data_IF_702656731101
#
_entry.id   IF_702656731101
#
_cell.length_a   1.000
_cell.length_b   1.000
_cell.length_c   1.000
_cell.angle_alpha   90.00
_cell.angle_beta   90.00
_cell.angle_gamma   90.00
#
_symmetry.space_group_name_H-M   'P 1'
#
loop_
_entity.id
_entity.type
_entity.pdbx_description
1 polymer ?
#
# COMPACT_ATOMS: atom_id res chain seq x y z
N UNK A 1 14.72 0.40 -10.18
CA UNK A 1 15.43 0.13 -11.62
C UNK A 1 16.20 1.78 -12.34
N UNK A 2 16.85 1.94 -13.07
CA UNK A 2 17.40 3.32 -13.47
C UNK A 2 16.55 3.69 -14.81
N UNK A 3 15.55 2.50 -15.12
CA UNK A 3 15.41 2.85 -16.53
C UNK A 3 14.04 4.02 -15.92
N UNK A 4 13.17 4.20 -15.25
CA UNK A 4 12.46 4.98 -15.16
C UNK A 4 12.97 6.21 -15.05
N UNK A 5 14.02 6.28 -15.66
CA UNK A 5 14.68 8.24 -15.74
C UNK A 5 14.48 8.07 -17.31
N UNK A 6 14.56 7.02 -17.81
CA UNK A 6 14.38 6.81 -19.67
C UNK A 6 13.00 7.15 -20.17
N UNK A 7 12.00 6.61 -19.21
CA UNK A 7 10.34 6.56 -19.36
C UNK A 7 9.78 7.79 -20.21
N UNK A 8 10.99 8.88 -20.28
CA UNK A 8 10.39 10.31 -20.55
C UNK A 8 9.08 10.49 -19.81
N UNK A 9 8.42 10.43 -18.26
CA UNK A 9 7.93 11.25 -17.61
C UNK A 9 8.77 11.79 -16.50
N UNK A 10 7.52 12.49 -15.81
CA UNK A 10 8.15 13.52 -15.10
C UNK A 10 8.36 12.34 -13.90
N UNK A 11 9.44 12.45 -12.78
CA UNK A 11 9.47 11.79 -11.60
C UNK A 11 9.79 12.32 -10.70
N UNK A 12 9.22 12.34 -9.26
CA UNK A 12 9.61 13.28 -8.41
C UNK A 12 10.02 12.21 -7.28
N UNK A 13 11.50 12.53 -6.75
CA UNK A 13 12.23 11.79 -5.91
C UNK A 13 11.77 12.42 -4.16
N UNK A 14 11.44 11.70 -3.53
CA UNK A 14 10.95 12.13 -1.85
C UNK A 14 12.09 11.69 -1.02
N UNK A 15 12.24 12.43 -0.09
CA UNK A 15 13.68 12.18 0.95
C UNK A 15 14.53 10.82 0.09
N UNK A 16 14.59 9.47 0.32
CA UNK A 16 15.10 8.79 -0.06
C UNK A 16 15.34 8.50 -1.84
N UNK A 17 14.25 8.66 -2.61
CA UNK A 17 14.07 8.88 -3.52
C UNK A 17 15.15 10.04 -4.13
N UNK A 18 14.84 10.94 -3.87
CA UNK A 18 16.17 12.56 -3.86
C UNK A 18 17.15 11.78 -4.36
N UNK A 19 17.66 11.44 -2.82
CA UNK A 19 18.93 10.70 -2.75
C UNK A 19 19.56 9.66 -3.93
N UNK A 20 18.60 8.92 -3.97
CA UNK A 20 19.34 7.91 -5.14
C UNK A 20 18.44 8.59 -6.36
N UNK A 21 18.45 9.61 -6.70
CA UNK A 21 18.41 10.37 -7.97
C UNK A 21 19.50 11.18 -8.16
N UNK A 22 20.18 11.71 -6.70
CA UNK A 22 21.53 12.15 -6.79
C UNK A 22 22.88 11.35 -7.10
N UNK A 23 22.30 10.07 -6.46
CA UNK A 23 23.67 9.18 -7.03
C UNK A 23 23.46 8.36 -8.26
N UNK A 24 22.88 8.49 -8.35
CA UNK A 24 22.59 7.74 -10.31
C UNK A 24 22.92 8.49 -10.74
N UNK A 25 23.00 9.64 -10.73
CA UNK A 25 23.00 10.87 -12.09
C UNK A 25 24.43 11.70 -10.98
N UNK A 26 25.16 10.84 -10.46
CA UNK A 26 26.62 11.28 -10.00
C UNK A 26 27.05 12.39 -9.50
N UNK A 27 25.98 12.72 -8.36
CA UNK A 27 25.91 13.67 -7.90
C UNK A 27 26.38 12.81 -6.25
N UNK A 28 26.31 13.27 -5.11
CA UNK A 28 26.55 13.08 -3.60
C UNK A 28 26.53 12.82 -2.24
N UNK A 29 25.76 12.02 -1.60
CA UNK A 29 25.14 11.28 -0.85
C UNK A 29 26.13 11.09 0.60
N UNK A 30 25.83 11.78 1.67
CA UNK A 30 27.37 11.55 2.48
C UNK A 30 26.47 11.21 3.80
N UNK A 31 26.67 10.61 4.65
CA UNK A 31 26.09 10.22 6.24
C UNK A 31 27.13 11.46 7.16
N UNK A 32 25.26 12.04 7.74
CA UNK A 32 25.37 13.17 8.59
C UNK A 32 25.60 12.83 10.05
N UNK A 33 26.94 13.50 10.43
CA UNK A 33 26.65 13.62 12.31
C UNK A 33 25.29 14.18 12.56
N UNK A 34 24.63 15.37 11.76
CA UNK A 34 23.49 15.88 11.96
C UNK A 34 22.23 15.92 11.50
N UNK A 35 21.74 14.98 12.16
CA UNK A 35 20.55 14.42 11.67
C UNK A 35 19.22 15.21 11.97
N UNK A 36 18.10 15.42 10.62
CA UNK A 36 17.51 16.47 11.15
C UNK A 36 15.95 15.47 10.84
N UNK A 37 15.20 15.60 12.37
CA UNK A 37 13.77 15.01 12.14
C UNK A 37 13.19 15.91 12.79
N UNK A 38 11.48 16.14 12.52
CA UNK A 38 10.63 17.18 12.37
C UNK A 38 10.48 18.25 12.20
N UNK A 39 9.79 19.17 12.20
CA UNK A 39 9.14 20.25 11.21
C UNK A 39 10.51 21.15 11.08
N UNK A 40 11.02 21.78 10.15
CA UNK A 40 11.78 22.42 9.49
C UNK A 40 11.51 23.47 8.47
N UNK A 41 12.28 24.73 9.04
CA UNK A 41 11.45 26.19 7.61
C UNK A 41 12.59 26.08 6.56
N UNK A 42 12.64 26.14 5.11
CA UNK A 42 13.13 25.73 4.03
C UNK A 42 12.96 27.21 3.23
N UNK A 43 14.26 27.65 2.62
CA UNK A 43 14.12 28.75 1.54
C UNK A 43 13.83 28.51 0.53
N UNK A 44 12.84 28.98 0.23
CA UNK A 44 12.10 28.75 -2.03
C UNK A 44 12.75 29.64 -3.08
N UNK A 45 13.46 28.71 -3.84
CA UNK A 45 14.21 30.06 -4.45
C UNK A 45 13.44 30.87 -5.89
N UNK A 46 12.63 29.48 -6.03
CA UNK A 46 11.64 29.73 -7.20
C UNK A 46 10.53 29.66 -6.92
N UNK A 47 9.37 30.49 -6.58
CA UNK A 47 8.14 30.19 -6.39
C UNK A 47 6.94 30.61 -7.83
N UNK A 48 7.89 30.50 -9.15
CA UNK A 48 6.89 31.08 -10.44
C UNK A 48 6.71 29.64 -11.24
N UNK A 49 7.31 28.61 -10.95
CA UNK A 49 7.49 27.39 -11.53
C UNK A 49 7.74 26.15 -10.63
N UNK A 50 7.39 24.62 -11.30
CA UNK A 50 7.97 24.14 -10.54
C UNK A 50 7.50 23.23 -9.40
N UNK A 51 7.36 22.37 -8.96
CA UNK A 51 6.51 22.23 -7.81
C UNK A 51 6.16 22.95 -6.33
N UNK A 52 6.96 24.33 -6.37
CA UNK A 52 7.08 25.40 -5.66
C UNK A 52 5.65 26.70 -5.82
N UNK A 53 5.36 26.26 -7.07
CA UNK A 53 4.15 27.57 -7.99
C UNK A 53 3.24 28.15 -7.20
N UNK A 54 3.22 29.59 -6.90
CA UNK A 54 2.62 30.19 -5.81
C UNK A 54 2.58 29.76 -4.54
N UNK A 55 3.60 29.21 -4.00
CA UNK A 55 3.58 28.98 -2.98
C UNK A 55 4.84 30.08 -1.95
N UNK A 56 5.08 30.37 -0.82
CA UNK A 56 5.65 31.12 -0.07
C UNK A 56 7.06 31.00 -0.68
N UNK A 57 8.46 32.21 -0.34
CA UNK A 57 9.51 32.24 0.00
C UNK A 57 10.57 31.19 0.88
N UNK A 58 9.23 30.93 1.79
CA UNK A 58 9.67 30.17 3.27
C UNK A 58 8.63 29.36 3.64
N UNK A 59 8.57 28.09 3.56
CA UNK A 59 7.61 26.80 3.59
C UNK A 59 8.16 26.02 4.81
N UNK A 60 6.92 26.01 5.62
CA UNK A 60 7.49 24.85 6.62
C UNK A 60 7.17 23.08 6.23
N UNK A 61 8.02 22.60 6.36
CA UNK A 61 8.41 20.99 5.74
C UNK A 61 8.27 19.55 6.73
N UNK A 62 8.38 18.86 6.97
CA UNK A 62 8.55 17.82 7.90
C UNK A 62 10.13 17.41 7.02
N UNK A 63 10.90 17.33 7.77
CA UNK A 63 12.27 16.51 7.74
C UNK A 63 12.47 15.42 8.51
N UNK A 64 12.65 14.64 7.92
CA UNK A 64 13.13 13.14 8.53
C UNK A 64 14.38 12.48 7.81
N UNK A 65 15.51 12.49 8.27
CA UNK A 65 16.97 12.37 7.36
C UNK A 65 17.81 12.33 8.17
N UNK A 66 19.10 11.00 8.07
CA UNK A 66 20.25 11.23 8.73
C UNK A 66 21.27 11.17 7.97
N UNK A 67 20.91 10.86 6.26
CA UNK A 67 22.18 11.14 5.55
C UNK A 67 21.82 12.45 4.62
N UNK A 68 22.52 13.21 3.80
CA UNK A 68 21.94 14.68 3.27
C UNK A 68 22.97 14.32 1.94
N UNK A 69 22.53 14.76 0.99
CA UNK A 69 23.28 15.65 -0.54
C UNK A 69 24.60 16.62 0.06
N UNK A 70 25.36 16.35 -0.95
CA UNK A 70 26.67 17.02 0.05
C UNK A 70 26.91 18.06 -2.02
N UNK A 71 26.67 17.18 -2.71
CA UNK A 71 26.73 17.76 -4.06
C UNK A 71 25.39 17.07 -4.99
N UNK A 72 25.05 17.90 -5.55
CA UNK A 72 24.11 18.00 -6.58
C UNK A 72 24.42 17.34 -8.06
N UNK A 73 23.94 16.57 -8.99
CA UNK A 73 24.41 16.09 -10.25
C UNK A 73 24.24 17.14 -10.53
N UNK A 74 25.45 17.35 -12.40
CA UNK A 74 25.33 18.19 -13.17
C UNK A 74 23.87 18.11 -14.27
N UNK A 75 23.73 19.62 -14.59
CA UNK A 75 22.69 19.92 -15.03
C UNK A 75 20.91 20.05 -13.95
N UNK A 76 21.43 19.85 -12.94
CA UNK A 76 20.19 20.56 -11.59
C UNK A 76 20.28 21.40 -11.25
N UNK A 77 19.09 22.35 -10.61
CA UNK A 77 19.40 23.05 -10.44
C UNK A 77 18.91 23.24 -8.54
N UNK A 78 19.49 23.85 -7.59
CA UNK A 78 18.63 24.07 -6.12
C UNK A 78 17.75 25.13 -6.20
N UNK A 79 16.78 24.30 -5.70
CA UNK A 79 15.04 25.08 -6.28
C UNK A 79 14.69 25.13 -4.43
N UNK A 80 15.28 24.75 -3.10
CA UNK A 80 15.29 25.22 -1.95
C UNK A 80 16.48 24.55 -0.71
N UNK A 81 16.37 25.04 -0.58
CA UNK A 81 17.63 25.13 1.14
C UNK A 81 17.35 25.64 2.46
N UNK A 82 18.01 24.89 3.60
CA UNK A 82 17.81 25.82 4.60
C UNK A 82 19.53 25.27 5.84
N UNK A 83 19.34 25.87 6.62
CA UNK A 83 20.64 25.70 7.32
C UNK A 83 21.56 24.67 7.36
N UNK A 84 21.01 23.44 7.53
CA UNK A 84 21.71 22.41 7.93
C UNK A 84 21.33 21.44 6.28
N UNK A 85 20.59 21.71 5.83
CA UNK A 85 20.25 21.22 4.55
C UNK A 85 20.59 22.22 3.36
N UNK A 86 21.50 22.19 2.44
CA UNK A 86 22.07 23.29 1.54
C UNK A 86 20.70 22.55 0.16
N UNK A 87 20.26 21.24 -0.06
CA UNK A 87 19.87 21.08 -1.08
C UNK A 87 18.53 20.51 -0.44
N UNK A 88 17.93 21.38 -0.16
CA UNK A 88 16.29 20.77 0.30
C UNK A 88 15.33 20.03 -0.49
N UNK A 89 15.94 20.60 -1.33
CA UNK A 89 15.10 20.58 -3.16
C UNK A 89 15.75 20.92 -4.09
N UNK A 90 15.60 20.19 -5.55
CA UNK A 90 16.38 20.63 -6.70
C UNK A 90 15.36 19.84 -7.96
N UNK A 91 15.77 20.45 -8.78
CA UNK A 91 15.59 20.22 -10.42
C UNK A 91 16.01 19.70 -11.44
N UNK A 92 15.44 19.18 -12.27
CA UNK A 92 16.00 19.12 -13.95
C UNK A 92 14.63 19.53 -14.93
N UNK A 93 14.43 20.45 -15.30
CA UNK A 93 13.59 20.62 -15.79
C UNK A 93 13.02 20.26 -17.48
N UNK A 94 14.37 19.93 -17.92
CA UNK A 94 14.53 19.58 -19.52
C UNK A 94 14.17 17.57 -19.45
N UNK A 95 14.68 17.50 -17.99
CA UNK A 95 14.80 16.01 -17.82
C UNK A 95 13.18 15.49 -17.06
N UNK A 96 12.05 16.59 -16.62
CA UNK A 96 11.46 16.76 -15.88
C UNK A 96 11.70 15.65 -14.68
N UNK A 97 12.65 16.12 -14.29
CA UNK A 97 13.02 15.11 -12.46
C UNK A 97 13.12 16.05 -11.63
N UNK A 98 12.96 15.93 -10.36
CA UNK A 98 12.29 17.02 -9.64
C UNK A 98 12.44 15.82 -8.16
N UNK A 99 13.26 16.66 -6.87
CA UNK A 99 13.68 15.70 -5.85
C UNK A 99 13.23 17.00 -4.51
N UNK A 100 13.20 16.43 -3.71
CA UNK A 100 12.81 17.22 -2.11
C UNK A 100 13.22 16.14 -1.14
N UNK A 101 14.15 16.25 -0.27
CA UNK A 101 14.63 15.89 0.77
C UNK A 101 13.73 15.68 2.27
N UNK A 102 12.40 16.44 2.01
CA UNK A 102 11.36 16.55 2.64
C UNK A 102 10.14 15.60 2.70
N UNK A 103 9.40 15.39 3.26
CA UNK A 103 8.08 14.69 3.09
C UNK A 103 6.57 15.77 2.37
N UNK A 104 6.36 16.02 1.64
CA UNK A 104 5.54 16.71 1.14
C UNK A 104 4.48 16.08 1.60
N UNK A 105 4.38 14.73 1.47
CA UNK A 105 2.95 13.70 1.45
C UNK A 105 2.56 13.78 2.80
N UNK A 106 2.86 14.49 4.28
CA UNK A 106 2.54 13.83 5.69
C UNK A 106 1.91 15.60 6.05
N UNK A 107 1.37 15.74 6.65
CA UNK A 107 0.41 16.74 7.39
C UNK A 107 1.10 17.32 7.72
N UNK A 108 2.22 17.36 7.91
CA UNK A 108 3.63 18.24 8.89
C UNK A 108 4.21 19.03 8.36
N UNK A 109 3.99 18.97 6.39
CA UNK A 109 4.23 20.07 5.90
C UNK A 109 3.36 20.50 4.97
N UNK A 110 3.32 22.13 5.92
CA UNK A 110 2.25 22.94 5.72
C UNK A 110 1.57 23.23 4.44
N UNK A 111 2.03 23.23 3.48
CA UNK A 111 1.85 23.32 2.02
C UNK A 111 2.14 22.31 1.34
N UNK A 112 2.31 21.02 1.28
CA UNK A 112 2.76 19.90 1.06
C UNK A 112 2.19 19.34 -0.07
N UNK A 113 0.32 19.14 0.12
CA UNK A 113 -0.50 18.93 -0.90
C UNK A 113 -0.08 19.85 -2.27
N UNK A 114 -0.24 20.82 -1.81
CA UNK A 114 0.03 22.22 -2.94
C UNK A 114 1.37 21.44 -3.64
N UNK A 115 2.13 21.03 -3.25
CA UNK A 115 3.71 21.27 -4.31
C UNK A 115 3.44 19.78 -5.11
N UNK A 116 2.29 18.64 -4.17
CA UNK A 116 1.60 17.55 -4.68
C UNK A 116 1.25 17.53 -5.64
N UNK A 117 0.08 19.11 -5.67
CA UNK A 117 -0.63 19.07 -6.47
C UNK A 117 -0.06 19.78 -7.86
N UNK A 118 0.71 21.00 -7.30
CA UNK A 118 1.72 21.34 -9.11
C UNK A 118 2.29 20.00 -9.69
N UNK A 119 3.08 19.06 -8.79
CA UNK A 119 3.55 17.91 -9.89
C UNK A 119 2.72 17.16 -10.54
N UNK A 120 2.09 17.06 -9.73
CA UNK A 120 0.53 16.01 -10.35
C UNK A 120 0.09 16.42 -11.39
N UNK A 121 -0.70 17.87 -11.65
CA UNK A 121 -1.59 18.92 -12.65
C UNK A 121 -0.63 19.52 -13.76
N UNK A 122 0.40 20.41 -12.64
CA UNK A 122 1.02 21.85 -13.79
C UNK A 122 2.14 20.70 -14.65
N UNK A 123 3.06 19.43 -13.80
CA UNK A 123 4.03 19.27 -14.39
C UNK A 123 4.09 17.43 -15.16
N UNK A 124 3.02 16.91 -14.42
CA UNK A 124 2.59 15.69 -15.20
C UNK A 124 1.19 16.09 -16.05
N UNK A 125 0.73 17.08 -16.16
CA UNK A 125 -0.77 17.22 -17.01
C UNK A 125 -1.84 16.29 -16.55
N UNK A 126 -1.84 15.87 -15.45
CA UNK A 126 -3.01 14.89 -14.95
C UNK A 126 -3.79 15.11 -14.94
N UNK A 127 -5.21 15.11 -15.50
CA UNK A 127 -6.89 15.63 -15.93
C UNK A 127 -7.62 15.93 -14.46
N UNK A 128 -7.13 14.79 -13.80
CA UNK A 128 -7.71 14.76 -12.16
C UNK A 128 -9.16 14.22 -13.10
N UNK A 129 -9.58 13.21 -13.54
CA UNK A 129 -10.90 12.31 -14.04
C UNK A 129 -10.64 11.21 -13.57
N UNK A 130 -9.72 10.64 -12.65
CA UNK A 130 -10.01 9.48 -12.08
C UNK A 130 -10.25 10.08 -10.81
N UNK A 131 -11.60 9.08 -9.87
CA UNK A 131 -11.96 9.27 -8.79
C UNK A 131 -12.00 8.03 -8.39
N UNK A 132 -12.07 8.11 -7.23
CA UNK A 132 -12.88 6.16 -6.83
C UNK A 132 -13.97 5.83 -6.70
N UNK A 133 -15.11 6.81 -7.23
CA UNK A 133 -16.47 6.08 -7.30
C UNK A 133 -15.97 5.46 -8.99
N UNK A 134 -15.59 6.29 -10.00
CA UNK A 134 -15.46 6.32 -11.36
C UNK A 134 -14.30 4.58 -10.94
N UNK A 135 -12.99 4.59 -10.43
CA UNK A 135 -12.55 2.96 -9.93
C UNK A 135 -13.48 1.90 -9.74
N UNK A 136 -14.18 2.13 -8.24
CA UNK A 136 -15.51 1.36 -7.87
C UNK A 136 -16.45 0.93 -8.87
N UNK A 137 -16.97 1.62 -9.96
CA UNK A 137 -18.02 1.01 -11.16
C UNK A 137 -17.09 0.41 -11.73
N UNK A 138 -15.62 0.60 -12.50
CA UNK A 138 -15.08 -0.05 -13.07
C UNK A 138 -14.99 -1.82 -12.60
N UNK A 139 -14.34 -1.60 -11.53
CA UNK A 139 -13.84 -3.16 -10.49
C UNK A 139 -15.28 -3.89 -10.55
N UNK A 140 -16.33 -3.34 -10.30
CA UNK A 140 -18.00 -3.82 -10.14
C UNK A 140 -17.94 -4.43 -11.44
N UNK A 141 -17.64 -3.64 -12.25
CA UNK A 141 -18.14 -4.16 -14.12
C UNK A 141 -17.00 -5.33 -14.62
N UNK A 142 -15.80 -5.15 -13.95
CA UNK A 142 -15.08 -6.33 -14.41
C UNK A 142 -15.12 -7.58 -13.09
N UNK A 143 -15.24 -7.61 -12.19
CA UNK A 143 -15.99 -8.12 -11.31
C UNK A 143 -16.95 -9.08 -11.56
N UNK A 144 -17.89 -8.63 -12.71
CA UNK A 144 -19.17 -8.90 -12.69
C UNK A 144 -18.92 -10.22 -13.99
N UNK A 145 -18.27 -9.43 -14.95
CA UNK A 145 -17.84 -10.13 -16.72
C UNK A 145 -16.97 -10.90 -15.97
N UNK A 146 -15.85 -11.43 -15.19
CA UNK A 146 -14.78 -12.35 -15.02
C UNK A 146 -15.72 -13.37 -14.38
N UNK A 147 -16.19 -13.07 -13.51
CA UNK A 147 -17.10 -14.27 -12.32
C UNK A 147 -18.63 -14.92 -12.94
N UNK A 148 -19.16 -13.80 -13.90
CA UNK A 148 -20.33 -14.70 -14.53
C UNK A 148 -20.92 -15.10 -13.66
N UNK A 149 -21.65 -16.44 -13.74
CA UNK A 149 -22.88 -17.11 -12.59
C UNK A 149 -22.21 -17.95 -11.77
N UNK A 150 -20.26 -18.01 -11.63
CA UNK A 150 -20.10 -18.78 -11.09
C UNK A 150 -19.78 -17.93 -9.49
N UNK A 151 -19.86 -18.87 -8.47
CA UNK A 151 -19.57 -18.41 -7.18
C UNK A 151 -17.65 -17.96 -6.78
N UNK A 152 -17.66 -16.95 -5.74
CA UNK A 152 -16.45 -16.37 -5.35
C UNK A 152 -16.36 -16.92 -3.51
N UNK A 153 -15.37 -17.67 -3.53
CA UNK A 153 -15.30 -17.76 -1.95
C UNK A 153 -13.85 -16.58 -1.61
N UNK A 154 -14.14 -16.07 -0.62
CA UNK A 154 -13.50 -15.15 0.39
C UNK A 154 -13.08 -15.59 1.96
N UNK A 155 -11.87 -15.21 2.13
CA UNK A 155 -11.44 -15.91 3.77
C UNK A 155 -11.30 -14.34 4.13
N UNK A 156 -12.18 -14.17 4.94
CA UNK A 156 -12.70 -12.83 5.51
C UNK A 156 -11.77 -12.45 7.33
N UNK A 157 -10.39 -11.98 6.89
CA UNK A 157 -10.25 -11.89 8.41
C UNK A 157 -10.49 -11.16 9.61
N UNK A 158 -11.42 -9.90 8.86
CA UNK A 158 -12.11 -8.55 9.99
C UNK A 158 -11.15 -7.59 9.87
N UNK A 159 -9.79 -7.60 8.92
CA UNK A 159 -9.07 -6.19 8.40
C UNK A 159 -9.66 -5.41 7.57
N UNK A 160 -8.72 -4.22 7.48
CA UNK A 160 -9.79 -3.56 6.11
C UNK A 160 -9.54 -3.82 5.07
N UNK A 161 -8.52 -4.31 4.51
CA UNK A 161 -8.63 -5.20 3.16
C UNK A 161 -9.50 -6.18 2.88
N UNK A 162 -9.78 -7.05 3.36
CA UNK A 162 -11.08 -8.25 3.16
C UNK A 162 -12.03 -7.56 3.60
N UNK A 163 -12.59 -6.65 4.31
CA UNK A 163 -13.94 -6.06 4.26
C UNK A 163 -13.87 -5.49 3.57
N UNK A 164 -13.10 -4.79 2.94
CA UNK A 164 -13.36 -3.67 1.17
C UNK A 164 -12.93 -4.85 0.20
N UNK A 165 -12.59 -5.81 -0.04
CA UNK A 165 -12.73 -7.03 -1.29
C UNK A 165 -14.20 -7.24 -0.68
N UNK A 166 -14.54 -7.66 0.27
CA UNK A 166 -15.90 -8.28 0.93
C UNK A 166 -17.24 -7.47 0.41
N UNK A 167 -16.85 -6.33 0.40
CA UNK A 167 -18.08 -5.21 0.38
C UNK A 167 -17.92 -4.99 -1.45
N UNK A 168 -16.83 -4.55 -1.85
CA UNK A 168 -16.89 -4.59 -3.27
C UNK A 168 -17.08 -6.02 -3.93
N UNK A 169 -17.34 -7.24 -3.92
CA UNK A 169 -17.36 -8.19 -4.18
C UNK A 169 -19.33 -8.48 -3.72
N UNK A 170 -19.43 -8.31 -2.82
CA UNK A 170 -20.92 -7.90 -2.29
C UNK A 170 -21.68 -7.22 -3.28
N UNK A 171 -21.16 -6.33 -3.69
CA UNK A 171 -22.33 -5.24 -4.48
C UNK A 171 -21.77 -5.70 -5.87
N UNK A 172 -20.51 -6.22 -6.58
CA UNK A 172 -20.88 -7.09 -7.68
C UNK A 172 -21.70 -8.29 -8.28
N UNK A 173 -21.64 -9.00 -7.11
CA UNK A 173 -22.53 -10.22 -7.45
C UNK A 173 -22.93 -10.63 -6.43
N UNK A 174 -23.50 -10.53 -5.23
CA UNK A 174 -24.31 -10.44 -4.47
C UNK A 174 -24.54 -11.38 -3.69
N UNK A 175 -25.49 -12.29 -3.54
CA UNK A 175 -25.24 -13.89 -3.30
C UNK A 175 -24.39 -14.77 -4.01
N UNK A 176 -23.64 -14.40 -5.11
CA UNK A 176 -22.52 -15.64 -5.31
C UNK A 176 -21.34 -15.52 -4.17
N UNK A 177 -21.01 -14.59 -3.67
CA UNK A 177 -20.33 -14.40 -2.97
C UNK A 177 -20.04 -15.00 -1.02
N UNK A 178 -19.22 -15.98 -0.95
CA UNK A 178 -18.94 -16.81 0.49
C UNK A 178 -18.35 -16.10 1.18
N UNK A 179 -18.56 -16.01 2.18
CA UNK A 179 -17.07 -15.45 3.04
C UNK A 179 -17.14 -16.33 4.24
N UNK A 180 -15.73 -16.85 4.46
CA UNK A 180 -15.48 -17.49 5.42
C UNK A 180 -14.58 -16.90 6.45
N UNK A 181 -14.73 -16.70 8.05
CA UNK A 181 -14.79 -15.74 8.96
C UNK A 181 -13.87 -16.75 9.94
N UNK A 182 -12.98 -16.94 10.29
CA UNK A 182 -12.48 -17.49 11.75
C UNK A 182 -11.91 -17.06 12.49
N UNK A 183 -12.85 -17.39 13.15
CA UNK A 183 -12.99 -17.03 14.90
C UNK A 183 -11.49 -17.94 15.56
N UNK A 184 -10.43 -17.97 15.51
CA UNK A 184 -9.19 -18.49 16.48
C UNK A 184 -8.50 -18.46 17.77
N UNK A 185 -9.51 -17.25 18.20
CA UNK A 185 -9.48 -17.32 19.99
C UNK A 185 -8.75 -16.39 20.19
N UNK A 186 -7.66 -15.70 19.28
CA UNK A 186 -6.65 -14.67 19.32
C UNK A 186 -7.19 -13.07 18.99
N UNK A 187 -8.44 -12.82 18.61
CA UNK A 187 -8.71 -11.31 18.64
C UNK A 187 -9.25 -11.50 19.60
N UNK A 188 -9.70 -9.70 19.55
CA UNK A 188 -9.76 -8.64 20.63
C UNK A 188 -11.25 -9.23 21.25
N UNK A 189 -11.59 -8.78 22.67
CA UNK A 189 -12.71 -9.25 23.32
C UNK A 189 -14.09 -8.48 22.13
N UNK A 190 -14.88 -9.16 21.99
CA UNK A 190 -16.23 -9.02 21.30
C UNK A 190 -15.85 -8.14 19.36
N UNK A 191 -14.61 -8.57 18.95
CA UNK A 191 -13.98 -8.31 17.71
C UNK A 191 -14.82 -9.42 16.84
N UNK A 192 -14.57 -10.69 17.15
CA UNK A 192 -15.41 -11.30 16.51
C UNK A 192 -17.12 -11.21 16.01
N UNK A 193 -17.69 -10.84 17.15
CA UNK A 193 -18.97 -10.49 16.78
C UNK A 193 -19.45 -9.28 16.11
N UNK A 194 -18.68 -8.27 16.72
CA UNK A 194 -18.72 -6.73 15.81
C UNK A 194 -18.72 -7.13 14.54
N UNK A 195 -17.26 -7.81 13.61
CA UNK A 195 -16.81 -8.21 12.45
C UNK A 195 -18.15 -8.59 11.48
N UNK A 196 -18.72 -9.54 12.43
CA UNK A 196 -19.64 -10.47 11.48
C UNK A 196 -21.03 -9.76 11.59
N UNK A 197 -21.54 -9.20 12.87
CA UNK A 197 -22.80 -8.23 12.67
C UNK A 197 -22.40 -7.00 11.76
N UNK A 198 -20.92 -6.14 11.69
CA UNK A 198 -21.17 -5.14 11.14
C UNK A 198 -21.07 -5.52 9.74
N UNK A 199 -21.06 -6.35 8.89
CA UNK A 199 -20.49 -6.81 7.56
C UNK A 199 -21.77 -7.69 7.16
N UNK A 200 -22.64 -8.43 7.83
CA UNK A 200 -23.58 -9.13 7.83
C UNK A 200 -24.60 -7.79 7.38
N UNK A 201 -24.93 -7.23 8.95
CA UNK A 201 -26.16 -6.35 8.96
C UNK A 201 -25.78 -5.02 8.25
N UNK A 202 -24.96 -4.79 8.12
CA UNK A 202 -25.15 -3.21 7.36
C UNK A 202 -24.56 -3.29 5.80
N UNK A 203 -23.27 -4.59 5.43
CA UNK A 203 -23.45 -4.88 3.87
C UNK A 203 -23.82 -5.92 3.44
N UNK A 204 -24.66 -6.78 4.07
CA UNK A 204 -25.63 -8.27 3.46
C UNK A 204 -24.16 -9.27 3.19
N UNK A 205 -23.15 -9.34 3.69
CA UNK A 205 -22.13 -10.18 3.34
C UNK A 205 -22.88 -11.75 3.90
N UNK A 206 -22.54 -12.70 3.02
CA UNK A 206 -22.94 -13.93 3.08
C UNK A 206 -21.87 -14.67 4.55
N UNK A 207 -21.74 -14.88 5.55
CA UNK A 207 -20.36 -15.09 6.64
C UNK A 207 -20.67 -16.12 6.81
N UNK A 208 -20.15 -17.10 6.98
CA UNK A 208 -19.66 -18.20 7.52
C UNK A 208 -18.95 -18.13 8.73
N UNK A 209 -19.50 -18.14 10.05
CA UNK A 209 -18.09 -18.04 11.12
C UNK A 209 -17.82 -19.39 11.58
N UNK A 210 -16.72 -19.53 11.55
CA UNK A 210 -16.02 -20.67 12.16
C UNK A 210 -15.38 -20.98 13.15
N UNK A 211 -15.94 -21.55 14.45
CA UNK A 211 -15.81 -21.26 15.89
C UNK A 211 -14.48 -22.16 15.91
N UNK A 212 -13.28 -21.61 15.85
CA UNK A 212 -11.58 -22.64 15.87
C UNK A 212 -11.22 -22.55 17.23
N UNK A 213 -11.53 -21.94 17.89
CA UNK A 213 -10.45 -21.16 19.02
C UNK A 213 -10.03 -22.06 19.89
N UNK A 214 -10.62 -23.23 20.06
CA UNK A 214 -10.17 -24.82 21.22
C UNK A 214 -8.61 -24.86 19.86
N UNK A 215 -8.90 -25.35 18.99
CA UNK A 215 -8.26 -25.84 17.81
C UNK A 215 -6.62 -25.34 17.39
N UNK A 216 -6.54 -23.80 17.66
CA UNK A 216 -5.57 -23.22 17.62
C UNK A 216 -5.10 -22.74 19.00
N UNK A 217 -5.63 -22.53 19.90
CA UNK A 217 -5.35 -22.52 21.13
C UNK A 217 -4.67 -23.41 22.24
N UNK A 218 -4.82 -24.97 21.68
CA UNK A 218 -4.01 -26.21 22.06
C UNK A 218 -3.17 -26.01 21.43
N UNK A 219 -2.92 -25.58 20.26
CA UNK A 219 -1.41 -25.84 19.48
C UNK A 219 -0.72 -25.02 19.95
N UNK A 220 -1.04 -23.88 20.40
CA UNK A 220 -0.07 -22.58 20.89
C UNK A 220 0.29 -23.30 22.51
N UNK A 221 -0.40 -24.06 23.17
CA UNK A 221 0.21 -24.24 24.40
C UNK A 221 1.05 -24.48 25.12
N UNK A 222 2.04 -23.85 25.83
CA UNK A 222 3.37 -23.83 25.71
C UNK A 222 4.80 -23.58 24.67
N UNK A 223 3.69 -22.45 23.53
CA UNK A 223 4.66 -22.20 22.50
C UNK A 223 5.02 -20.58 23.02
N UNK A 224 6.40 -20.47 22.96
CA UNK A 224 6.40 -18.93 23.53
C UNK A 224 7.64 -18.00 22.84
N UNK A 225 8.14 -19.00 21.78
CA UNK A 225 8.53 -18.25 20.48
C UNK A 225 7.67 -17.74 19.69
N UNK A 226 7.92 -16.24 19.40
CA UNK A 226 6.73 -15.50 18.58
C UNK A 226 6.59 -16.21 16.83
N UNK A 227 8.06 -16.41 16.48
CA UNK A 227 8.21 -16.79 15.41
C UNK A 227 7.21 -17.82 14.82
N UNK A 228 7.56 -19.37 16.19
CA UNK A 228 6.59 -20.31 16.03
C UNK A 228 5.28 -20.38 16.04
N UNK A 229 4.90 -19.55 17.44
CA UNK A 229 3.64 -18.82 17.29
C UNK A 229 3.07 -18.39 15.59
N UNK A 230 3.50 -17.48 15.10
CA UNK A 230 3.34 -17.15 13.71
C UNK A 230 3.09 -18.39 12.72
N UNK A 231 3.98 -19.47 12.47
CA UNK A 231 3.76 -20.34 11.83
C UNK A 231 2.78 -20.97 11.71
N UNK A 232 2.25 -21.61 13.46
CA UNK A 232 1.66 -22.71 13.93
C UNK A 232 0.18 -21.45 13.51
N UNK A 233 -0.56 -20.35 13.60
CA UNK A 233 -1.66 -19.30 13.34
C UNK A 233 -1.56 -19.76 12.11
N UNK A 234 -1.03 -19.26 11.17
CA UNK A 234 -0.69 -19.14 9.79
C UNK A 234 -1.39 -20.64 9.43
N UNK A 235 -0.29 -21.59 9.79
CA UNK A 235 -0.44 -22.85 9.40
C UNK A 235 -2.38 -23.39 9.51
N UNK A 236 -2.57 -23.66 10.71
CA UNK A 236 -3.82 -23.94 11.07
C UNK A 236 -5.31 -22.66 10.48
N UNK A 237 -4.99 -21.69 10.39
CA UNK A 237 -5.65 -20.88 9.63
C UNK A 237 -5.92 -21.44 8.11
N UNK A 238 -4.75 -21.90 7.72
CA UNK A 238 -5.13 -22.48 6.28
C UNK A 238 -5.78 -23.94 6.09
N UNK A 239 -5.72 -24.97 7.05
CA UNK A 239 -6.11 -26.21 7.36
C UNK A 239 -7.59 -25.97 8.15
N UNK A 240 -7.80 -24.68 8.57
CA UNK A 240 -9.69 -24.63 9.29
C UNK A 240 -10.02 -24.12 8.00
N UNK A 241 -9.75 -23.30 7.21
CA UNK A 241 -10.60 -22.65 6.03
C UNK A 241 -10.62 -23.38 4.59
N UNK A 242 -9.72 -24.88 4.86
CA UNK A 242 -9.81 -25.66 3.79
C UNK A 242 -10.95 -26.83 3.49
N UNK A 243 -11.02 -26.85 5.24
CA UNK A 243 -11.77 -28.04 5.74
C UNK A 243 -12.97 -27.51 5.10
N UNK A 244 -13.44 -26.03 5.66
CA UNK A 244 -15.10 -25.41 5.67
C UNK A 244 -14.99 -24.99 4.02
N UNK A 245 -14.04 -24.65 3.17
CA UNK A 245 -14.09 -24.53 1.55
C UNK A 245 -14.27 -25.82 0.89
N UNK A 246 -13.65 -27.17 1.47
CA UNK A 246 -13.82 -28.37 0.87
C UNK A 246 -15.79 -28.59 1.20
N UNK A 247 -16.04 -28.44 1.88
CA UNK A 247 -17.69 -28.68 2.21
C UNK A 247 -18.51 -27.81 1.38
N UNK A 248 -18.30 -26.68 0.19
CA UNK A 248 -19.05 -25.64 -0.37
C UNK A 248 -18.44 -26.60 -1.99
N UNK A 249 -19.76 -26.59 -2.55
CA UNK A 249 -19.73 -27.11 -3.79
C UNK A 249 -19.90 -25.76 -5.02
N UNK A 250 -20.10 -25.56 -5.85
CA UNK A 250 -19.80 -24.81 -7.12
C UNK A 250 -19.20 -23.88 -6.50
N UNK A 251 -18.04 -23.66 -5.99
CA UNK A 251 -17.02 -22.87 -6.06
C UNK A 251 -16.03 -22.80 -6.80
N UNK A 252 -15.62 -21.16 -7.66
CA UNK A 252 -14.81 -21.37 -8.92
C UNK A 252 -13.58 -20.60 -8.92
N UNK A 253 -14.00 -19.71 -7.84
CA UNK A 253 -12.95 -18.26 -7.53
C UNK A 253 -12.70 -18.05 -6.27
N UNK A 254 -11.47 -18.13 -6.08
CA UNK A 254 -11.32 -17.39 -4.43
C UNK A 254 -10.28 -16.29 -5.00
N UNK A 255 -11.39 -15.09 -3.40
CA UNK A 255 -10.95 -13.90 -3.81
C UNK A 255 -9.85 -13.58 -2.56
N UNK A 256 -9.10 -12.42 -2.98
CA UNK A 256 -7.95 -11.95 -2.22
C UNK A 256 -7.49 -10.92 -2.09
N UNK A 257 -7.60 -9.89 -0.94
CA UNK A 257 -7.02 -8.43 -0.15
C UNK A 257 -6.14 -8.21 -1.20
N UNK A 258 -5.20 -8.51 -2.26
CA UNK A 258 -3.70 -8.23 -2.62
C UNK A 258 -3.80 -6.60 -2.71
N UNK A 259 -3.37 -5.97 -2.47
CA UNK A 259 -2.87 -4.65 -2.45
C UNK A 259 -1.58 -4.37 -3.49
N UNK A 260 -2.04 -3.32 -4.44
CA UNK A 260 -0.65 -3.14 -5.45
C UNK A 260 0.59 -2.69 -5.14
N UNK A 261 0.47 -2.16 -3.43
CA UNK A 261 1.90 -1.61 -3.11
C UNK A 261 2.20 -3.11 -2.64
N UNK A 262 1.83 -4.34 -2.11
CA UNK A 262 2.15 -5.30 -1.97
C UNK A 262 2.53 -5.95 -3.03
N UNK A 263 2.70 -5.56 -4.51
CA UNK A 263 3.34 -6.34 -5.46
C UNK A 263 4.70 -5.72 -5.79
N UNK A 264 4.37 -4.36 -5.81
CA UNK A 264 5.75 -3.65 -5.59
C UNK A 264 6.20 -3.84 -4.74
N UNK A 265 6.36 -4.01 -3.61
CA UNK A 265 7.45 -4.72 -2.33
C UNK A 265 7.78 -6.19 -2.80
N UNK A 266 6.78 -6.66 -2.97
CA UNK A 266 7.48 -8.02 -3.26
C UNK A 266 8.05 -8.35 -4.85
N UNK A 267 8.44 -7.79 -5.15
CA UNK A 267 9.46 -7.64 -6.35
C UNK A 267 10.83 -7.52 -6.07
N UNK A 268 11.58 -7.64 -4.53
CA UNK A 268 12.67 -7.41 -4.44
C UNK A 268 12.88 -8.86 -3.54
N UNK A 269 14.31 -9.41 -3.92
CA UNK A 269 15.08 -10.66 -3.28
C UNK A 269 14.54 -10.70 -1.60
N UNK A 270 14.45 -9.60 -1.19
CA UNK A 270 14.19 -9.57 0.34
C UNK A 270 12.34 -9.22 0.54
N UNK A 271 11.90 -9.31 -0.31
CA UNK A 271 10.35 -9.45 0.24
C UNK A 271 9.60 -10.99 -0.54
N UNK A 272 10.01 -11.73 -0.78
CA UNK A 272 10.04 -13.49 -1.02
C UNK A 272 9.60 -13.76 1.16
N UNK A 273 10.22 -12.87 1.75
CA UNK A 273 9.23 -13.24 2.61
C UNK A 273 8.31 -13.07 3.39
N UNK A 274 8.23 -12.02 2.57
CA UNK A 274 6.86 -10.86 3.36
C UNK A 274 5.94 -11.50 2.02
N UNK A 275 5.35 -11.89 0.92
CA UNK A 275 4.64 -12.87 0.35
C UNK A 275 4.11 -13.85 1.22
N UNK A 276 5.02 -14.35 2.13
CA UNK A 276 4.19 -16.02 2.71
C UNK A 276 3.38 -15.70 3.66
N UNK A 277 2.86 -14.02 4.10
CA UNK A 277 1.90 -13.58 5.28
C UNK A 277 0.82 -13.28 4.91
N UNK A 278 0.50 -12.59 3.22
CA UNK A 278 -0.63 -12.18 2.92
C UNK A 278 -1.10 -13.17 1.90
N UNK A 279 -0.74 -14.05 1.57
CA UNK A 279 -0.90 -15.21 0.48
C UNK A 279 -1.50 -16.37 1.69
N UNK A 280 -2.66 -16.90 1.34
CA UNK A 280 -2.71 -18.53 1.75
C UNK A 280 -1.69 -19.40 1.24
N UNK A 281 -0.81 -19.02 0.66
CA UNK A 281 0.54 -20.11 0.23
C UNK A 281 0.40 -21.25 0.92
N UNK A 282 -0.81 -22.23 0.91
CA UNK A 282 -0.79 -23.42 1.15
C UNK A 282 -2.47 -24.34 0.95
N UNK A 283 -2.87 -23.43 -0.31
CA UNK A 283 -4.19 -24.21 -0.60
C UNK A 283 -3.42 -25.37 -1.69
N UNK A 284 -4.12 -26.85 -0.80
CA UNK A 284 -4.08 -28.04 -1.57
C UNK A 284 -3.77 -27.90 -3.17
N UNK A 285 -2.71 -28.27 -4.17
CA UNK A 285 -2.45 -28.24 -5.02
C UNK A 285 -3.92 -28.64 -5.88
N UNK A 286 -4.47 -29.35 -5.19
CA UNK A 286 -5.40 -30.11 -5.72
C UNK A 286 -7.02 -28.89 -5.82
N UNK A 287 -7.09 -27.87 -5.16
CA UNK A 287 -8.00 -27.06 -5.34
C UNK A 287 -7.32 -25.82 -6.43
N UNK A 288 -8.12 -26.32 -7.40
CA UNK A 288 -8.07 -25.58 -8.45
C UNK A 288 -8.96 -24.16 -8.72
N UNK A 289 -9.13 -23.21 -7.75
CA UNK A 289 -9.96 -21.70 -8.28
C UNK A 289 -8.98 -20.82 -8.55
N UNK A 290 -9.97 -20.39 -9.23
CA UNK A 290 -8.93 -18.94 -10.06
C UNK A 290 -9.01 -17.84 -9.38
N UNK A 291 -8.09 -17.32 -8.94
CA UNK A 291 -7.96 -15.88 -8.15
C UNK A 291 -8.40 -14.62 -8.76
N UNK A 292 -9.22 -13.86 -7.69
CA UNK A 292 -9.86 -12.79 -7.92
C UNK A 292 -8.94 -11.59 -7.16
N UNK A 293 -8.73 -10.21 -7.46
CA UNK A 293 -7.66 -9.75 -6.68
C UNK A 293 -8.54 -8.56 -7.18
N UNK A 294 -9.50 -7.85 -5.97
CA UNK A 294 -10.00 -6.64 -6.73
C UNK A 294 -9.47 -5.23 -6.72
N UNK A 295 -8.33 -5.25 -5.45
CA UNK A 295 -7.86 -4.25 -5.32
C UNK A 295 -6.61 -4.04 -5.90
N UNK A 296 -6.04 -5.03 -6.36
CA UNK A 296 -4.79 -5.11 -7.68
C UNK A 296 -4.81 -3.98 -8.67
#
# INVERSE_FOLDING_TARGET
DPEIFELGIPVLGICYGMQLTTHLFGGKVESSTTREYGSAKVDVFNTTSGIFKGLAEEEEVLMSHGDRITAIPEGFSVTASNAHTPFAAFENQERRIYGVQFHPEVRHSIHGNDMLRNFVFDICGATGDWSMDSFIEMEIAKIREKVGHKKVLLGLSGGVDSSVVGVLLQKAIGDQLICIFVDHGLLRKGESDQVVESLSGKFGLNIIRVNAQERFLSKLKGVSDPEQKRKIIGNEFVYVFDDEAAKLTDVDFLAQGTLYTDIIESGTKTAQTIKSHHNVGGLPEDMQFELIEPLN
#
